data_IF_132644505264
#
_entry.id   IF_132644505264
#
_cell.length_a   1.000
_cell.length_b   1.000
_cell.length_c   1.000
_cell.angle_alpha   90.00
_cell.angle_beta   90.00
_cell.angle_gamma   90.00
#
_symmetry.space_group_name_H-M   'P 1'
#
loop_
_entity.id
_entity.type
_entity.pdbx_description
1 polymer ?
#
# COMPACT_ATOMS: atom_id res chain seq x y z
N UNK A 1 15.01 -13.60 -23.35
CA UNK A 1 13.64 -12.76 -22.83
C UNK A 1 14.41 -12.16 -21.49
N UNK A 2 14.27 -13.15 -20.52
CA UNK A 2 14.74 -13.10 -19.33
C UNK A 2 16.44 -12.21 -18.92
N UNK A 3 17.43 -12.35 -19.79
CA UNK A 3 18.23 -11.32 -19.42
C UNK A 3 18.32 -10.13 -20.03
N UNK A 4 17.19 -9.79 -21.18
CA UNK A 4 16.69 -8.53 -21.57
C UNK A 4 15.98 -7.58 -20.74
N UNK A 5 15.20 -8.38 -19.70
CA UNK A 5 14.24 -7.81 -18.67
C UNK A 5 15.44 -7.20 -17.45
N UNK A 6 16.57 -8.43 -16.99
CA UNK A 6 17.44 -7.80 -15.89
C UNK A 6 18.25 -6.89 -16.52
N UNK A 7 18.73 -6.63 -17.86
CA UNK A 7 19.10 -5.19 -18.38
C UNK A 7 18.51 -4.19 -18.64
N UNK A 8 16.98 -4.45 -19.04
CA UNK A 8 16.00 -3.14 -18.69
C UNK A 8 16.41 -2.77 -17.43
N UNK A 9 15.88 -3.36 -16.59
CA UNK A 9 15.43 -3.13 -14.99
C UNK A 9 17.05 -2.69 -14.37
N UNK A 10 18.03 -3.04 -15.16
CA UNK A 10 19.89 -2.27 -14.32
C UNK A 10 19.43 -3.41 -13.59
N UNK A 11 19.46 -4.37 -13.38
CA UNK A 11 20.07 -5.34 -12.09
C UNK A 11 19.22 -5.44 -10.70
N UNK A 12 18.46 -4.15 -10.71
CA UNK A 12 17.48 -4.02 -9.46
C UNK A 12 16.60 -5.02 -9.94
N UNK A 13 16.21 -5.37 -8.73
CA UNK A 13 15.56 -6.53 -8.78
C UNK A 13 14.75 -7.07 -7.24
N UNK A 14 14.80 -5.99 -6.17
CA UNK A 14 14.84 -5.59 -4.91
C UNK A 14 14.34 -4.70 -4.68
N UNK A 15 13.49 -4.12 -5.49
CA UNK A 15 12.42 -2.99 -5.27
C UNK A 15 11.48 -3.37 -4.17
N UNK A 16 10.96 -2.67 -3.23
CA UNK A 16 9.91 -2.33 -2.29
C UNK A 16 8.78 -2.20 -3.26
N UNK A 17 7.80 -3.31 -2.97
CA UNK A 17 6.29 -3.52 -2.98
C UNK A 17 5.54 -2.76 -2.42
N UNK A 18 4.21 -2.82 -2.63
CA UNK A 18 3.24 -1.87 -1.76
C UNK A 18 2.77 -2.97 -0.77
N UNK A 19 2.77 -4.79 -0.42
CA UNK A 19 3.20 -5.26 0.67
C UNK A 19 3.90 -5.13 1.62
N UNK A 20 5.04 -4.48 1.48
CA UNK A 20 6.14 -4.61 2.31
C UNK A 20 5.89 -3.47 3.17
N UNK A 21 5.46 -1.90 2.83
CA UNK A 21 4.10 -1.07 4.00
C UNK A 21 3.36 -1.43 4.59
N UNK A 22 2.49 -1.92 3.41
CA UNK A 22 1.02 -2.29 4.03
C UNK A 22 1.00 -2.71 5.40
N UNK A 23 1.52 -3.75 5.79
CA UNK A 23 1.47 -4.34 7.35
C UNK A 23 2.00 -3.35 8.56
N UNK A 24 2.58 -2.58 7.83
CA UNK A 24 2.99 -1.23 9.19
C UNK A 24 1.76 -0.41 9.58
N UNK A 25 0.66 -0.04 7.82
CA UNK A 25 -0.11 1.05 7.97
C UNK A 25 -1.49 -0.13 8.67
N UNK A 26 -1.49 -1.35 8.85
CA UNK A 26 -2.72 -1.88 8.92
C UNK A 26 -2.29 -1.95 10.40
N UNK A 27 -1.25 -2.71 11.30
CA UNK A 27 -0.85 -2.30 12.33
C UNK A 27 -1.08 -1.30 13.34
N UNK A 28 -1.15 0.25 12.31
CA UNK A 28 -1.54 1.31 12.88
C UNK A 28 -2.36 1.78 12.89
N UNK A 29 -3.53 0.97 12.09
CA UNK A 29 -4.72 1.35 11.79
C UNK A 29 -5.79 0.55 12.79
N UNK A 30 -4.79 -0.29 13.87
CA UNK A 30 -5.44 -1.44 14.57
C UNK A 30 -6.98 -2.03 13.51
N UNK A 31 -6.07 -2.51 12.13
CA UNK A 31 -7.15 -3.03 11.41
C UNK A 31 -8.04 -3.97 11.62
N UNK A 32 -8.98 -4.35 11.38
CA UNK A 32 -9.68 -5.98 11.82
C UNK A 32 -9.10 -6.88 10.24
N UNK A 33 -9.64 -8.18 10.33
CA UNK A 33 -9.76 -9.20 9.48
C UNK A 33 -10.18 -8.68 8.10
N UNK A 34 -11.18 -7.76 8.18
CA UNK A 34 -12.11 -7.29 6.75
C UNK A 34 -11.50 -6.65 6.24
N UNK A 35 -10.72 -5.14 7.05
CA UNK A 35 -10.06 -4.00 6.75
C UNK A 35 -8.78 -4.83 5.89
N UNK A 36 -7.87 -5.72 6.71
CA UNK A 36 -6.97 -6.19 6.33
C UNK A 36 -7.48 -7.08 4.39
N UNK A 37 -8.21 -7.84 4.58
CA UNK A 37 -8.54 -8.60 3.52
C UNK A 37 -9.27 -7.59 2.40
N UNK A 38 -9.96 -6.34 2.11
CA UNK A 38 -10.31 -5.43 1.65
C UNK A 38 -8.45 -4.98 1.53
N UNK A 39 -7.66 -4.26 2.43
CA UNK A 39 -6.65 -3.25 1.96
C UNK A 39 -5.53 -4.20 1.18
N UNK A 40 -5.34 -5.50 1.19
CA UNK A 40 -5.00 -6.55 0.24
C UNK A 40 -5.43 -6.42 -1.14
N UNK A 41 -6.81 -6.93 -1.43
CA UNK A 41 -7.66 -6.80 -2.39
C UNK A 41 -7.13 -5.14 -3.23
N UNK A 42 -7.29 -4.20 -2.32
CA UNK A 42 -7.31 -3.17 -3.21
C UNK A 42 -5.36 -2.54 -3.63
N UNK A 43 -4.63 -3.30 -3.09
CA UNK A 43 -3.51 -3.64 -3.31
C UNK A 43 -2.49 -4.29 -4.26
N UNK A 44 -3.41 -5.49 -4.52
CA UNK A 44 -3.54 -5.97 -6.25
C UNK A 44 -3.99 -5.43 -7.14
N UNK A 45 -5.06 -4.36 -6.85
CA UNK A 45 -5.46 -4.06 -7.76
C UNK A 45 -4.66 -2.75 -8.24
N UNK A 46 -3.93 -2.10 -7.21
CA UNK A 46 -3.10 -0.75 -7.55
C UNK A 46 -2.32 -1.29 -8.49
N UNK A 47 -1.66 -2.76 -8.53
CA UNK A 47 -0.52 -3.43 -8.84
C UNK A 47 -1.12 -3.39 -10.64
N UNK A 48 -2.40 -3.59 -11.36
CA UNK A 48 -2.77 -3.97 -12.42
C UNK A 48 -3.15 -2.56 -13.36
N UNK A 49 -2.95 -1.41 -12.28
CA UNK A 49 -3.22 -0.38 -12.80
C UNK A 49 -1.91 0.59 -13.19
N UNK A 50 -1.31 0.87 -14.28
CA UNK A 50 -0.17 1.49 -14.37
C UNK A 50 0.01 3.12 -13.94
N UNK A 51 -1.07 3.72 -13.84
CA UNK A 51 -1.28 5.32 -13.55
C UNK A 51 0.01 5.13 -11.95
N UNK A 52 -0.39 3.98 -10.85
CA UNK A 52 0.41 3.80 -9.50
C UNK A 52 1.77 3.30 -10.00
N UNK A 53 2.39 3.64 -11.02
CA UNK A 53 3.49 3.06 -11.02
C UNK A 53 4.07 4.25 -10.49
N UNK A 54 3.45 5.71 -11.01
CA UNK A 54 4.22 7.27 -10.96
C UNK A 54 4.39 7.20 -9.10
N UNK A 55 3.65 6.13 -8.30
CA UNK A 55 3.72 6.80 -6.67
C UNK A 55 4.63 5.72 -6.47
N UNK A 56 5.03 6.38 -5.42
CA UNK A 56 5.72 4.91 -4.16
C UNK A 56 4.65 4.36 -3.28
N UNK A 57 5.35 2.94 -3.36
CA UNK A 57 4.37 1.64 -2.43
C UNK A 57 4.13 2.43 -1.28
N UNK A 58 4.90 2.99 -0.56
CA UNK A 58 4.55 3.66 1.08
C UNK A 58 3.18 4.41 0.88
N UNK A 59 3.09 5.59 0.05
CA UNK A 59 2.40 5.89 -0.41
C UNK A 59 1.01 5.47 -1.10
N UNK A 60 1.24 4.19 -1.69
CA UNK A 60 0.08 4.04 -2.30
C UNK A 60 -0.54 2.91 -1.24
N UNK A 61 0.62 2.27 -0.56
CA UNK A 61 -0.13 1.22 0.77
C UNK A 61 -0.69 2.13 1.90
N UNK A 62 -0.69 3.16 2.20
CA UNK A 62 -0.96 4.19 2.95
C UNK A 62 -2.59 4.88 2.49
N UNK A 63 -2.79 5.06 1.13
CA UNK A 63 -4.19 5.42 0.71
C UNK A 63 -5.27 4.46 0.66
N UNK A 64 -4.30 3.24 0.20
CA UNK A 64 -5.13 1.52 0.45
C UNK A 64 -5.56 1.41 1.32
N UNK A 65 -5.05 1.12 3.06
CA UNK A 65 -5.54 1.26 3.90
C UNK A 65 -6.53 2.31 4.70
N UNK A 66 -6.20 3.52 4.22
CA UNK A 66 -7.17 4.22 4.43
C UNK A 66 -8.93 4.17 3.58
N UNK A 67 -8.35 4.21 2.40
CA UNK A 67 -9.69 3.60 1.62
C UNK A 67 -10.56 2.35 2.32
N UNK A 68 -9.86 1.63 2.35
CA UNK A 68 -9.87 0.03 2.97
C UNK A 68 -10.68 -0.01 4.67
N UNK A 69 -10.31 1.28 5.40
CA UNK A 69 -10.79 1.80 6.61
C UNK A 69 -12.11 2.57 6.13
N UNK A 70 -12.01 3.31 5.41
CA UNK A 70 -13.74 4.35 5.54
C UNK A 70 -14.73 3.75 4.88
N UNK A 71 -14.21 2.62 3.71
CA UNK A 71 -15.85 2.10 3.54
C UNK A 71 -16.15 0.76 4.82
N UNK A 72 -15.47 1.06 6.02
CA UNK A 72 -16.02 -0.08 7.40
C UNK A 72 -17.19 0.72 8.23
N UNK A 73 -17.08 1.77 7.99
CA UNK A 73 -18.16 2.66 8.86
C UNK A 73 -17.79 2.73 10.42
N UNK A 74 -16.28 2.56 11.01
CA UNK A 74 -15.60 2.55 11.90
C UNK A 74 -15.39 3.76 12.27
N UNK A 75 -15.92 4.94 12.93
CA UNK A 75 -15.66 6.34 12.78
C UNK A 75 -14.08 6.57 13.71
N UNK A 76 -13.11 6.10 13.59
CA UNK A 76 -12.22 6.54 14.75
C UNK A 76 -10.94 6.12 14.20
N UNK A 77 -10.40 5.43 13.10
CA UNK A 77 -9.05 4.49 12.65
C UNK A 77 -8.21 5.48 11.33
N UNK A 78 -9.06 6.39 10.51
CA UNK A 78 -8.62 7.26 9.89
C UNK A 78 -7.47 8.43 10.50
N UNK A 79 -8.03 8.87 11.62
CA UNK A 79 -7.04 10.21 11.57
C UNK A 79 -5.99 9.40 12.20
N UNK A 80 -5.20 8.35 12.70
CA UNK A 80 -4.32 7.76 13.36
C UNK A 80 -3.07 7.79 12.31
N UNK A 81 -3.68 7.34 10.64
CA UNK A 81 -3.33 7.01 9.41
C UNK A 81 -2.26 8.51 9.21
N UNK A 82 -3.54 9.67 8.97
CA UNK A 82 -3.10 11.04 8.94
C UNK A 82 -2.11 11.53 9.85
N UNK A 83 -2.14 11.34 10.84
CA UNK A 83 -1.25 11.98 12.33
C UNK A 83 0.16 11.51 11.78
N UNK A 84 0.79 10.13 11.27
CA UNK A 84 1.69 9.87 11.58
C UNK A 84 2.47 10.48 10.31
N UNK A 85 1.25 11.34 9.46
CA UNK A 85 2.69 12.29 8.12
C UNK A 85 3.03 13.81 8.62
N UNK A 86 2.11 14.24 10.01
CA UNK A 86 2.41 15.31 10.10
C UNK A 86 3.71 15.42 11.36
N UNK A 87 3.85 14.48 11.80
CA UNK A 87 5.34 14.04 12.79
C UNK A 87 6.60 13.73 12.45
N UNK A 88 6.83 13.95 10.83
CA UNK A 88 8.08 13.17 10.57
C UNK A 88 8.40 14.60 9.67
#
# INVERSE_FOLDING_TARGET
>A
MEWLVMEVLNFQCFLPTIYNFLWFYLKAAKADADVEKRAKYLAVLALSDHEQLRYWPSTVAAGVVIMASMDSNQHGPYHQVIEVKNTA
#
